data_IF_135645624051
#
_entry.id   IF_135645624051
#
_cell.length_a   1.000
_cell.length_b   1.000
_cell.length_c   1.000
_cell.angle_alpha   90.00
_cell.angle_beta   90.00
_cell.angle_gamma   90.00
#
_symmetry.space_group_name_H-M   'P 1'
#
loop_
_entity.id
_entity.type
_entity.pdbx_description
1 polymer ?
#
# COMPACT_ATOMS: atom_id res chain seq x y z
N UNK A 1 -27.49 -25.92 -10.00
CA UNK A 1 -26.24 -24.86 -10.30
C UNK A 1 -25.46 -25.32 -8.79
N UNK A 2 -24.05 -24.87 -9.28
CA UNK A 2 -22.81 -25.70 -8.37
C UNK A 2 -22.08 -24.30 -8.05
N UNK A 3 -22.03 -24.02 -6.48
CA UNK A 3 -21.10 -22.86 -5.98
C UNK A 3 -19.86 -23.00 -5.23
N UNK A 4 -18.57 -22.13 -5.83
CA UNK A 4 -18.12 -21.85 -4.41
C UNK A 4 -18.05 -21.55 -3.27
N UNK A 5 -18.25 -21.91 -1.94
CA UNK A 5 -18.12 -20.64 -0.79
C UNK A 5 -16.71 -20.92 -0.09
N UNK A 6 -15.78 -19.68 -0.12
CA UNK A 6 -15.03 -20.14 0.67
C UNK A 6 -15.56 -19.20 1.76
N UNK A 7 -14.92 -19.20 3.22
CA UNK A 7 -15.42 -18.91 4.93
C UNK A 7 -14.36 -18.21 5.09
N UNK A 8 -14.29 -17.58 5.98
CA UNK A 8 -13.16 -16.90 6.57
C UNK A 8 -12.15 -17.14 5.45
N UNK A 9 -12.12 -15.75 4.58
CA UNK A 9 -11.17 -15.24 3.85
C UNK A 9 -9.91 -14.93 4.01
N UNK A 10 -8.72 -15.39 4.24
CA UNK A 10 -7.26 -14.98 3.57
C UNK A 10 -6.61 -14.68 2.56
N UNK A 11 -5.45 -13.94 2.67
CA UNK A 11 -4.55 -13.49 1.96
C UNK A 11 -3.30 -14.55 0.42
N UNK A 12 -3.92 -15.68 1.45
CA UNK A 12 -3.60 -17.10 0.43
C UNK A 12 -4.69 -17.43 -0.12
N UNK A 13 -6.14 -17.14 -0.16
CA UNK A 13 -7.01 -17.68 -1.00
C UNK A 13 -6.95 -17.04 -2.05
N UNK A 14 -6.32 -15.96 -2.50
CA UNK A 14 -5.75 -15.23 -3.75
C UNK A 14 -5.32 -16.07 -4.41
N UNK A 15 -6.20 -15.83 -5.89
CA UNK A 15 -5.81 -16.59 -7.17
C UNK A 15 -6.89 -16.91 -8.24
N UNK A 16 -6.72 -17.64 -8.97
CA UNK A 16 -7.42 -18.26 -10.01
C UNK A 16 -8.20 -19.19 -9.62
N UNK A 17 -9.21 -19.46 -9.55
CA UNK A 17 -10.31 -20.27 -9.36
C UNK A 17 -11.09 -20.88 -10.62
N UNK A 18 -11.12 -22.26 -11.18
CA UNK A 18 -11.75 -22.48 -12.19
C UNK A 18 -13.24 -23.77 -11.78
N UNK A 19 -14.29 -23.54 -12.35
CA UNK A 19 -14.88 -24.22 -12.60
C UNK A 19 -14.69 -25.59 -13.47
N UNK A 20 -15.00 -26.52 -13.81
CA UNK A 20 -14.62 -27.57 -14.55
C UNK A 20 -15.55 -28.86 -14.66
N UNK A 21 -16.49 -29.31 -16.02
CA UNK A 21 -17.02 -29.83 -16.12
C UNK A 21 -16.42 -31.30 -16.87
N UNK A 22 -16.51 -32.68 -16.38
CA UNK A 22 -15.77 -33.88 -16.73
C UNK A 22 -16.54 -34.76 -17.48
N UNK A 23 -16.52 -35.48 -17.99
CA UNK A 23 -17.28 -36.79 -18.78
C UNK A 23 -16.89 -37.81 -17.47
N UNK A 24 -18.02 -38.79 -18.05
CA UNK A 24 -17.46 -40.16 -17.07
C UNK A 24 -15.99 -40.61 -17.51
N UNK A 25 -15.41 -40.44 -18.84
CA UNK A 25 -14.13 -40.93 -18.85
C UNK A 25 -12.89 -40.18 -18.82
N UNK A 26 -13.57 -39.20 -17.84
CA UNK A 26 -12.51 -37.99 -17.38
C UNK A 26 -12.20 -36.82 -18.50
N UNK A 27 -12.72 -36.80 -19.71
CA UNK A 27 -12.42 -35.77 -20.90
C UNK A 27 -13.24 -34.64 -20.06
N UNK A 28 -12.04 -33.33 -20.60
CA UNK A 28 -12.78 -32.07 -20.24
C UNK A 28 -13.87 -31.67 -21.07
N UNK A 29 -15.14 -31.37 -20.54
CA UNK A 29 -15.96 -30.53 -21.60
C UNK A 29 -15.76 -29.23 -21.38
N UNK A 30 -15.94 -28.99 -20.39
CA UNK A 30 -16.03 -26.96 -20.47
C UNK A 30 -15.24 -26.54 -18.48
N UNK A 31 -15.29 -25.65 -18.89
CA UNK A 31 -13.86 -24.66 -17.66
C UNK A 31 -14.28 -23.67 -17.97
N UNK A 32 -14.55 -23.14 -16.78
CA UNK A 32 -14.92 -21.43 -16.39
C UNK A 32 -13.95 -20.95 -15.38
N UNK A 33 -13.24 -20.05 -15.75
CA UNK A 33 -11.81 -19.68 -14.79
C UNK A 33 -12.81 -17.88 -14.14
N UNK A 34 -11.93 -17.76 -12.69
CA UNK A 34 -12.65 -16.44 -12.02
C UNK A 34 -11.51 -15.91 -11.38
N UNK A 35 -10.76 -14.96 -11.21
CA UNK A 35 -10.16 -14.59 -10.15
C UNK A 35 -10.23 -13.45 -8.86
N UNK A 36 -9.75 -14.31 -8.17
CA UNK A 36 -10.16 -13.63 -6.74
C UNK A 36 -8.97 -12.97 -6.36
N UNK A 37 -9.12 -11.77 -6.00
CA UNK A 37 -8.29 -11.01 -5.10
C UNK A 37 -9.09 -10.44 -3.73
N UNK A 38 -8.01 -10.65 -2.99
CA UNK A 38 -7.98 -10.21 -1.43
C UNK A 38 -7.80 -8.79 -1.22
N UNK A 39 -8.63 -8.61 -0.82
CA UNK A 39 -8.34 -6.70 -0.60
C UNK A 39 -8.06 -6.68 1.41
N UNK A 40 -6.72 -5.74 1.15
CA UNK A 40 -6.20 -5.25 2.49
C UNK A 40 -6.47 -3.67 3.13
N UNK A 41 -6.79 -3.36 4.26
CA UNK A 41 -6.89 -1.74 4.19
C UNK A 41 -5.36 -1.90 4.87
N UNK A 42 -4.97 0.03 4.35
CA UNK A 42 -3.53 0.15 4.68
C UNK A 42 -3.81 0.50 6.16
N UNK A 43 -2.63 0.10 7.13
CA UNK A 43 -2.58 1.14 8.34
C UNK A 43 -3.04 2.95 8.06
N UNK A 44 -3.49 3.37 9.11
CA UNK A 44 -3.10 4.86 9.19
C UNK A 44 -2.09 5.57 9.00
N UNK A 45 -1.76 6.29 8.00
CA UNK A 45 -1.06 7.14 7.82
C UNK A 45 0.21 7.57 8.87
N UNK A 46 1.43 7.40 8.26
CA UNK A 46 2.34 8.02 9.91
C UNK A 46 2.52 9.32 9.13
N UNK A 47 3.05 10.10 9.61
CA UNK A 47 3.82 11.32 9.15
C UNK A 47 5.52 11.31 10.27
N UNK A 48 6.72 11.11 8.98
CA UNK A 48 7.69 11.49 9.26
C UNK A 48 8.09 12.82 8.34
N UNK A 49 9.29 13.44 9.33
CA UNK A 49 9.68 14.54 9.53
C UNK A 49 10.98 14.20 9.00
N UNK A 50 12.11 14.95 8.35
CA UNK A 50 13.33 15.11 8.07
C UNK A 50 14.18 16.33 7.90
N UNK A 51 15.18 17.02 8.65
CA UNK A 51 15.54 17.84 8.49
C UNK A 51 16.90 17.98 7.97
N UNK A 52 17.18 18.96 6.61
CA UNK A 52 18.60 19.24 6.54
C UNK A 52 19.74 19.06 6.94
N UNK A 53 20.15 19.03 8.29
CA UNK A 53 20.92 18.54 9.10
C UNK A 53 20.38 16.65 9.38
N UNK A 54 19.42 16.06 9.39
CA UNK A 54 18.52 14.90 9.51
C UNK A 54 20.06 14.02 8.57
N UNK A 55 19.48 14.46 7.52
CA UNK A 55 20.09 14.51 5.84
C UNK A 55 21.49 13.95 6.20
N UNK A 56 22.36 14.78 6.29
CA UNK A 56 23.61 15.28 6.88
C UNK A 56 24.10 14.23 7.47
N UNK A 57 23.88 14.46 8.48
CA UNK A 57 24.45 14.14 9.92
C UNK A 57 23.88 12.68 10.89
N UNK A 58 22.69 12.06 9.95
CA UNK A 58 22.07 11.03 10.52
C UNK A 58 21.42 10.04 9.10
N UNK A 59 22.52 9.87 8.13
CA UNK A 59 21.99 9.22 7.17
C UNK A 59 20.70 9.20 7.04
N UNK A 60 19.74 10.33 7.23
CA UNK A 60 18.37 10.80 7.00
C UNK A 60 17.46 9.94 7.78
N UNK A 61 17.77 10.15 9.07
CA UNK A 61 16.96 8.99 9.94
C UNK A 61 15.15 9.62 10.18
N UNK A 62 14.31 9.18 10.11
CA UNK A 62 12.97 9.55 10.00
C UNK A 62 12.99 10.04 11.95
N UNK A 63 12.36 11.42 11.56
CA UNK A 63 12.16 11.61 12.83
C UNK A 63 10.34 11.31 12.95
N UNK A 64 9.79 10.54 13.82
CA UNK A 64 8.31 10.63 14.06
C UNK A 64 7.77 12.17 14.37
N UNK A 65 6.64 12.97 13.98
CA UNK A 65 6.08 13.77 14.54
C UNK A 65 6.02 13.83 15.92
N UNK A 66 5.82 12.83 16.51
CA UNK A 66 5.88 13.39 17.94
C UNK A 66 7.10 14.47 18.65
N UNK A 67 7.84 14.49 17.84
CA UNK A 67 9.07 15.36 18.15
C UNK A 67 8.72 16.59 16.82
N UNK A 68 9.15 17.94 17.81
CA UNK A 68 9.16 19.26 16.65
C UNK A 68 10.10 19.33 15.35
N UNK A 69 10.27 19.42 14.53
CA UNK A 69 11.86 19.24 13.80
C UNK A 69 11.82 21.32 13.99
N UNK A 70 12.84 21.51 13.70
CA UNK A 70 13.58 23.39 13.90
C UNK A 70 13.97 23.34 12.80
N UNK A 71 13.64 24.09 11.55
CA UNK A 71 14.49 24.23 10.77
C UNK A 71 15.26 25.57 10.66
N UNK A 72 15.61 26.48 9.74
CA UNK A 72 16.45 27.68 9.67
C UNK A 72 15.41 28.25 8.80
N UNK A 73 15.29 29.28 8.46
CA UNK A 73 14.68 29.75 7.28
C UNK A 73 15.91 29.88 6.16
N UNK A 74 15.29 29.70 5.09
CA UNK A 74 16.25 29.40 3.82
C UNK A 74 16.79 28.06 3.44
N UNK A 75 16.28 27.30 4.79
CA UNK A 75 16.75 25.60 4.80
C UNK A 75 15.39 24.94 4.52
N UNK A 76 15.51 23.36 4.05
CA UNK A 76 14.96 22.69 3.37
C UNK A 76 14.10 22.36 4.64
N UNK A 77 12.72 21.37 5.07
CA UNK A 77 12.33 20.54 5.39
C UNK A 77 11.57 19.30 4.51
N UNK A 78 12.14 18.11 4.76
CA UNK A 78 11.23 17.13 3.98
C UNK A 78 9.76 15.93 4.88
N UNK A 79 9.19 16.76 3.95
CA UNK A 79 7.69 15.82 5.13
C UNK A 79 7.75 14.68 4.35
N UNK A 80 7.35 13.30 5.31
CA UNK A 80 7.28 11.72 4.29
C UNK A 80 6.02 11.18 5.11
N UNK A 81 4.75 11.10 4.24
CA UNK A 81 3.81 10.04 4.64
C UNK A 81 3.52 8.92 4.04
N UNK A 82 3.49 8.16 4.77
CA UNK A 82 3.59 6.33 4.63
C UNK A 82 2.12 6.24 5.03
N UNK A 83 1.42 4.99 4.76
CA UNK A 83 0.91 4.11 5.04
C UNK A 83 1.13 2.35 3.91
N UNK A 84 1.10 1.38 5.36
CA UNK A 84 1.32 0.35 4.97
C UNK A 84 0.66 -1.13 4.97
N UNK A 85 0.89 -2.14 4.79
CA UNK A 85 -0.35 -3.24 4.69
C UNK A 85 -1.36 -2.70 3.81
N UNK A 86 -1.18 -2.36 2.98
CA UNK A 86 -2.14 -1.74 2.29
C UNK A 86 -2.33 -2.96 0.75
N UNK A 87 -3.47 -3.92 0.55
CA UNK A 87 -3.30 -3.93 -0.90
C UNK A 87 -4.96 -3.85 -1.25
N UNK A 88 -5.28 -2.66 -2.48
CA UNK A 88 -3.95 -2.07 -3.48
C UNK A 88 -3.02 -0.81 -2.04
N UNK A 89 -2.43 -0.49 -2.56
CA UNK A 89 -1.91 1.00 -1.42
C UNK A 89 -3.06 1.93 -1.24
N UNK A 90 -2.98 2.30 -0.16
CA UNK A 90 -3.95 3.47 -0.28
C UNK A 90 -2.95 4.89 -1.03
N UNK A 91 -4.26 5.64 -1.80
CA UNK A 91 -3.79 6.62 -2.34
C UNK A 91 -3.84 8.22 -0.96
N UNK A 92 -2.43 8.44 -0.94
CA UNK A 92 -2.11 9.44 -0.01
C UNK A 92 -2.10 11.14 -0.56
N UNK A 93 -2.94 12.49 -0.18
CA UNK A 93 -2.59 13.66 -0.66
C UNK A 93 -2.29 14.43 0.35
N UNK A 94 -1.55 15.82 0.14
CA UNK A 94 -1.37 16.36 1.10
C UNK A 94 -2.70 17.64 0.85
N UNK A 95 -2.22 17.97 2.40
CA UNK A 95 -3.31 19.39 2.81
C UNK A 95 -2.73 20.31 3.40
N UNK A 96 -2.74 21.55 3.24
CA UNK A 96 -1.98 22.59 4.06
C UNK A 96 -3.49 22.59 5.03
N UNK A 97 -3.39 23.43 6.21
CA UNK A 97 -3.42 23.98 7.21
C UNK A 97 -5.59 24.57 7.26
N UNK A 98 -5.27 25.04 5.68
CA UNK A 98 -7.40 25.24 5.61
C UNK A 98 -7.61 24.57 4.44
N UNK A 99 -7.56 22.57 4.46
CA UNK A 99 -7.39 22.07 3.41
C UNK A 99 -7.23 21.78 1.91
N UNK A 100 -6.53 22.98 1.51
CA UNK A 100 -6.26 23.27 0.02
C UNK A 100 -5.45 21.89 -0.45
N UNK A 101 -5.39 21.11 -1.18
CA UNK A 101 -4.09 20.25 -2.21
C UNK A 101 -3.20 21.01 -2.48
N UNK A 102 -1.57 20.04 -1.77
CA UNK A 102 -0.69 20.63 -2.17
C UNK A 102 -0.12 20.15 -3.23
N UNK A 103 0.37 20.75 -4.51
CA UNK A 103 0.51 20.06 -5.86
C UNK A 103 1.54 19.23 -6.25
N UNK A 104 2.81 20.03 -5.53
CA UNK A 104 4.05 19.95 -5.79
C UNK A 104 4.75 18.34 -4.58
N UNK A 105 3.69 17.84 -4.93
CA UNK A 105 3.77 16.66 -3.70
C UNK A 105 4.43 15.61 -4.22
N UNK A 106 6.05 14.98 -4.81
CA UNK A 106 6.01 14.12 -5.56
C UNK A 106 5.55 12.52 -4.40
N UNK A 107 4.73 11.98 -5.39
CA UNK A 107 4.14 10.58 -5.14
C UNK A 107 5.45 9.69 -5.44
N UNK A 108 5.49 8.39 -4.77
CA UNK A 108 6.52 7.00 -4.86
C UNK A 108 5.74 6.20 -4.53
N UNK A 109 5.46 4.97 -5.56
CA UNK A 109 4.77 3.34 -4.99
C UNK A 109 6.09 2.89 -4.89
N UNK A 110 6.15 2.12 -3.64
CA UNK A 110 7.19 1.10 -3.77
C UNK A 110 6.26 -0.31 -3.45
N UNK A 111 6.95 -1.18 -4.24
CA UNK A 111 6.43 -2.39 -4.36
C UNK A 111 7.14 -3.22 -2.55
N UNK A 112 6.58 -3.80 -1.62
CA UNK A 112 7.17 -4.60 -0.63
C UNK A 112 7.44 -5.58 -0.63
N UNK A 113 8.57 -6.18 -0.90
CA UNK A 113 8.33 -7.66 -1.18
C UNK A 113 8.18 -8.67 -0.11
N UNK A 114 8.39 -7.81 0.97
CA UNK A 114 8.40 -8.79 2.18
C UNK A 114 6.74 -9.03 2.61
N UNK A 115 5.86 -8.86 1.99
CA UNK A 115 4.62 -9.35 2.16
C UNK A 115 4.27 -9.19 0.29
N UNK A 116 4.44 -10.24 -0.16
CA UNK A 116 4.24 -10.47 -1.75
C UNK A 116 3.58 -9.69 -2.89
N UNK A 117 2.39 -8.46 -1.51
CA UNK A 117 1.53 -7.77 -2.56
C UNK A 117 1.79 -6.03 -1.73
N UNK A 118 2.35 -5.84 -0.75
CA UNK A 118 2.01 -5.01 -0.11
C UNK A 118 2.83 -3.60 -0.90
N UNK A 119 1.70 -2.78 -1.68
CA UNK A 119 1.87 -1.17 -2.03
C UNK A 119 2.31 -0.61 -1.01
N UNK A 120 3.57 -0.28 -1.29
CA UNK A 120 3.78 0.98 0.46
C UNK A 120 3.86 2.51 -0.38
N UNK A 121 3.11 3.80 -0.35
CA UNK A 121 3.21 4.85 -0.71
C UNK A 121 3.72 5.81 0.07
N UNK A 122 4.55 6.53 -0.44
CA UNK A 122 5.75 7.03 -0.11
C UNK A 122 4.86 9.07 -1.23
N UNK A 123 5.24 10.04 0.29
CA UNK A 123 5.21 11.26 -0.63
C UNK A 123 5.66 11.99 0.16
#
# INVERSE_FOLDING_TARGET
DYSLQIQNVHVWNEGNYACQVTSSTGRLLERKSAKVSVLLPSNLPKIYQMSSFDLAERGGRLVSLNDSATVKDGEYLYLKCQAINGKPGAKLIWLDNDANLIPDAEYKLERSDRYKENLNIYV
#
